data_IF_962325967995
#
_entry.id   IF_962325967995
#
_cell.length_a   1.000
_cell.length_b   1.000
_cell.length_c   1.000
_cell.angle_alpha   90.00
_cell.angle_beta   90.00
_cell.angle_gamma   90.00
#
_symmetry.space_group_name_H-M   'P 1'
#
loop_
_entity.id
_entity.type
_entity.pdbx_description
1 polymer ?
#
# COMPACT_ATOMS: atom_id res chain seq x y z
N UNK A 1 -7.89 -10.05 17.32
CA UNK A 1 -8.76 -9.72 16.87
C UNK A 1 -8.82 -7.86 16.47
N UNK A 2 -9.20 -7.23 15.43
CA UNK A 2 -8.95 -6.33 15.07
C UNK A 2 -10.02 -5.41 15.85
N UNK A 3 -10.32 -4.68 16.48
CA UNK A 3 -10.96 -3.08 16.61
C UNK A 3 -11.27 -2.50 16.90
N UNK A 4 -12.11 -1.92 15.69
CA UNK A 4 -12.12 -0.33 14.85
C UNK A 4 -13.03 0.34 15.95
N UNK A 5 -12.63 1.49 15.76
CA UNK A 5 -13.53 2.67 16.13
C UNK A 5 -14.62 2.92 14.74
N UNK A 6 -15.84 3.47 15.62
CA UNK A 6 -16.86 3.24 14.26
C UNK A 6 -16.56 4.28 13.08
N UNK A 7 -16.00 5.50 13.39
CA UNK A 7 -15.34 5.72 11.72
C UNK A 7 -14.33 5.03 10.87
N UNK A 8 -13.67 4.39 11.93
CA UNK A 8 -12.43 3.52 10.99
C UNK A 8 -13.27 2.42 9.89
N UNK A 9 -14.41 2.01 10.97
CA UNK A 9 -15.28 0.62 10.83
C UNK A 9 -16.09 1.55 9.43
N UNK A 10 -16.61 2.30 9.29
CA UNK A 10 -17.25 3.16 8.16
C UNK A 10 -16.46 3.53 7.08
N UNK A 11 -14.75 3.84 7.19
CA UNK A 11 -14.06 4.14 6.47
C UNK A 11 -13.73 2.49 5.85
N UNK A 12 -13.47 1.54 6.11
CA UNK A 12 -13.10 0.31 5.90
C UNK A 12 -14.43 -0.25 5.17
N UNK A 13 -15.22 0.15 5.30
CA UNK A 13 -16.20 -0.72 4.84
C UNK A 13 -16.69 0.02 3.44
N UNK A 14 -16.37 1.22 3.12
CA UNK A 14 -16.53 1.93 2.00
C UNK A 14 -15.26 1.16 1.21
N UNK A 15 -14.35 1.07 1.46
CA UNK A 15 -12.74 0.52 0.93
C UNK A 15 -13.59 -0.51 0.04
N UNK A 16 -14.08 -1.48 0.89
CA UNK A 16 -14.55 -3.07 0.31
C UNK A 16 -15.80 -2.94 -0.70
N UNK A 17 -16.70 -1.49 -1.08
CA UNK A 17 -17.28 -0.94 -2.04
C UNK A 17 -16.76 -0.28 -3.23
N UNK A 18 -15.84 0.12 -3.01
CA UNK A 18 -14.81 0.74 -4.13
C UNK A 18 -13.70 0.62 -4.60
N UNK A 19 -13.39 0.46 -5.84
CA UNK A 19 -11.97 0.14 -6.54
C UNK A 19 -10.76 1.52 -6.12
N UNK A 20 -11.23 2.84 -6.07
CA UNK A 20 -10.72 3.66 -5.98
C UNK A 20 -11.12 4.89 -5.29
N UNK A 21 -9.79 5.46 -4.51
CA UNK A 21 -10.47 6.66 -3.37
C UNK A 21 -9.56 7.54 -2.82
N UNK A 22 -9.83 8.44 -2.00
CA UNK A 22 -8.89 9.11 -1.29
C UNK A 22 -9.62 9.45 -0.22
N UNK A 23 -8.75 8.40 0.93
CA UNK A 23 -9.18 8.37 2.31
C UNK A 23 -8.94 9.46 3.45
N UNK A 24 -9.60 9.92 3.57
CA UNK A 24 -9.59 11.63 4.74
C UNK A 24 -9.39 11.02 5.99
N UNK A 25 -8.63 10.61 7.17
CA UNK A 25 -8.40 10.31 8.34
C UNK A 25 -7.99 11.43 8.91
N UNK A 26 -8.54 12.25 10.51
CA UNK A 26 -7.71 12.86 11.33
C UNK A 26 -6.32 12.25 11.80
N UNK A 27 -5.63 13.55 12.02
CA UNK A 27 -4.48 13.29 12.93
C UNK A 27 -4.84 11.87 14.32
N UNK A 28 -4.72 11.12 13.80
CA UNK A 28 -4.58 10.29 15.62
C UNK A 28 -5.73 10.07 15.49
N UNK A 29 -6.34 9.42 14.05
CA UNK A 29 -7.85 8.59 13.71
C UNK A 29 -7.75 7.39 13.62
N UNK A 30 -6.10 7.00 13.08
CA UNK A 30 -5.67 5.30 13.04
C UNK A 30 -5.36 4.92 11.34
N UNK A 31 -5.58 5.79 10.85
CA UNK A 31 -5.22 5.69 9.11
C UNK A 31 -4.41 3.88 8.96
N UNK A 32 -3.52 4.00 9.90
CA UNK A 32 -2.78 2.85 9.73
C UNK A 32 -4.02 1.51 9.74
N UNK A 33 -4.76 1.60 11.11
CA UNK A 33 -5.28 0.66 10.97
C UNK A 33 -6.49 0.34 10.11
N UNK A 34 -6.97 1.26 9.48
CA UNK A 34 -7.59 1.13 7.98
C UNK A 34 -7.04 0.60 6.98
N UNK A 35 -5.49 0.86 7.08
CA UNK A 35 -5.14 0.12 5.68
C UNK A 35 -5.18 -1.58 6.11
N UNK A 36 -4.59 -1.65 7.63
CA UNK A 36 -4.30 -3.06 7.88
C UNK A 36 -5.48 -3.85 8.44
N UNK A 37 -6.67 -3.04 8.49
CA UNK A 37 -7.92 -3.79 8.32
C UNK A 37 -8.27 -4.34 6.94
N UNK A 38 -8.17 -3.31 5.84
CA UNK A 38 -8.40 -3.11 4.62
C UNK A 38 -7.64 -4.92 3.60
N UNK A 39 -6.68 -4.59 4.50
CA UNK A 39 -5.38 -5.67 3.88
C UNK A 39 -5.79 -7.03 4.14
N UNK A 40 -6.03 -7.36 5.30
CA UNK A 40 -6.25 -7.92 6.00
C UNK A 40 -7.26 -9.30 5.51
N UNK A 41 -8.42 -8.00 5.24
CA UNK A 41 -9.37 -8.36 4.16
C UNK A 41 -9.63 -9.28 3.09
N UNK A 42 -9.01 -8.10 2.19
CA UNK A 42 -8.30 -8.66 1.10
C UNK A 42 -7.69 -10.01 1.09
N UNK A 43 -6.65 -10.17 1.81
CA UNK A 43 -5.93 -11.45 1.99
C UNK A 43 -6.69 -13.00 2.40
N UNK A 44 -7.53 -12.69 2.87
CA UNK A 44 -9.06 -13.87 3.11
C UNK A 44 -9.12 -14.33 1.32
N UNK A 45 -9.14 -13.44 0.30
CA UNK A 45 -9.12 -13.96 -0.49
C UNK A 45 -8.18 -14.55 -0.72
N UNK A 46 -7.37 -15.33 -0.42
CA UNK A 46 -6.15 -15.85 -1.26
C UNK A 46 -5.49 -14.92 -2.16
N UNK A 47 -4.03 -15.35 -2.41
CA UNK A 47 -3.39 -14.71 -3.45
C UNK A 47 -3.32 -13.78 -4.18
N UNK A 48 -3.01 -12.64 -2.94
CA UNK A 48 -3.24 -11.34 -3.26
C UNK A 48 -1.78 -10.72 -2.90
N UNK A 49 -1.88 -9.55 -3.80
CA UNK A 49 -0.10 -8.31 -3.63
C UNK A 49 -0.77 -7.01 -3.19
N UNK A 50 -0.54 -6.99 -2.31
CA UNK A 50 -0.75 -5.67 -1.95
C UNK A 50 0.60 -4.72 -1.87
N UNK A 51 0.33 -3.31 -1.72
CA UNK A 51 1.79 -2.34 -2.45
C UNK A 51 1.64 -1.29 -0.87
N UNK A 52 2.08 -0.97 -0.33
CA UNK A 52 2.14 0.32 0.50
C UNK A 52 3.13 1.06 0.23
N UNK A 53 2.93 2.06 -0.24
CA UNK A 53 3.85 3.34 -0.06
C UNK A 53 3.93 4.07 1.16
N UNK A 54 5.07 4.67 1.36
CA UNK A 54 5.31 5.89 2.35
C UNK A 54 6.53 6.56 1.88
N UNK A 55 6.11 7.95 2.56
CA UNK A 55 7.23 9.13 1.98
C UNK A 55 8.54 8.90 2.46
N UNK A 56 9.28 8.03 3.16
CA UNK A 56 10.19 7.60 3.77
C UNK A 56 10.80 6.42 4.16
N UNK A 57 11.98 5.80 4.08
CA UNK A 57 11.93 4.46 4.41
C UNK A 57 11.80 4.54 5.49
N UNK A 58 12.10 4.80 6.77
CA UNK A 58 11.75 4.97 8.23
C UNK A 58 10.11 5.00 8.96
N UNK A 59 9.79 5.21 8.04
CA UNK A 59 7.57 4.94 7.85
C UNK A 59 7.64 3.72 7.10
N UNK A 60 8.14 3.36 5.77
CA UNK A 60 7.94 2.12 5.68
C UNK A 60 7.91 0.86 6.32
N UNK A 61 8.99 1.62 6.79
CA UNK A 61 9.66 0.16 8.08
C UNK A 61 8.40 0.21 9.31
N UNK A 62 8.14 1.01 10.05
CA UNK A 62 7.65 1.24 10.88
C UNK A 62 6.01 0.69 10.45
N UNK A 63 5.11 1.18 9.18
CA UNK A 63 4.48 0.41 8.63
C UNK A 63 4.43 -0.53 8.32
N UNK A 64 5.24 -1.37 7.83
CA UNK A 64 5.80 -3.03 7.75
C UNK A 64 5.52 -3.51 9.68
N UNK A 65 6.24 -3.05 10.62
CA UNK A 65 6.02 -3.29 11.73
C UNK A 65 4.85 -3.77 12.26
N UNK A 66 4.01 -2.35 12.03
CA UNK A 66 2.62 -2.17 12.54
C UNK A 66 1.25 -3.66 12.06
N UNK A 67 1.59 -3.66 10.60
CA UNK A 67 1.00 -4.54 9.55
C UNK A 67 1.10 -5.84 9.92
N UNK A 68 2.41 -6.21 10.35
CA UNK A 68 3.12 -7.67 10.72
C UNK A 68 2.82 -8.14 11.94
N UNK A 69 2.45 -7.11 12.90
CA UNK A 69 1.76 -7.33 13.94
C UNK A 69 -0.25 -8.17 13.99
N UNK A 70 -0.19 -7.77 12.78
CA UNK A 70 -1.56 -8.84 12.55
C UNK A 70 -2.03 -9.23 11.56
N UNK A 71 -0.70 -9.11 10.63
CA UNK A 71 -1.32 -10.10 9.19
C UNK A 71 0.14 -11.09 9.60
N UNK A 72 -0.04 -12.29 9.42
CA UNK A 72 0.57 -13.41 9.62
C UNK A 72 0.75 -14.21 8.77
N UNK A 73 -0.27 -14.08 7.50
CA UNK A 73 -0.35 -14.91 6.12
C UNK A 73 0.02 -14.33 5.10
N UNK A 74 1.13 -13.50 4.80
CA UNK A 74 1.64 -13.25 3.47
C UNK A 74 3.35 -13.27 3.77
N UNK A 75 3.51 -13.18 2.65
CA UNK A 75 5.10 -12.99 2.48
C UNK A 75 5.64 -11.45 2.26
N UNK A 76 6.60 -11.45 2.49
CA UNK A 76 7.33 -9.67 2.97
C UNK A 76 8.44 -9.86 2.20
N UNK A 77 7.73 -8.22 1.15
CA UNK A 77 8.96 -7.73 0.27
C UNK A 77 9.46 -5.84 1.28
N UNK A 78 10.46 -5.47 1.09
CA UNK A 78 10.77 -4.48 0.83
C UNK A 78 11.72 -3.97 -0.09
N UNK A 79 10.95 -3.15 -1.06
CA UNK A 79 11.38 -2.34 -1.75
C UNK A 79 12.17 -0.60 -1.71
N UNK A 80 13.14 -0.64 -1.47
CA UNK A 80 13.90 0.48 -0.76
C UNK A 80 15.50 0.16 -0.54
N UNK A 81 16.23 1.30 -0.68
CA UNK A 81 17.46 1.56 -0.30
C UNK A 81 18.02 1.10 1.20
N UNK A 82 17.26 1.14 2.34
CA UNK A 82 17.21 0.83 3.42
C UNK A 82 17.32 -0.89 4.34
N UNK A 83 17.89 -0.47 5.13
CA UNK A 83 17.92 -2.28 5.85
C UNK A 83 16.83 -2.39 5.90
N UNK A 84 16.42 -3.86 6.24
CA UNK A 84 15.70 -4.36 6.72
C UNK A 84 15.54 -5.86 7.52
N UNK A 85 14.84 -6.24 8.09
CA UNK A 85 14.76 -7.61 8.42
C UNK A 85 14.24 -8.78 7.26
N UNK A 86 13.68 -8.19 6.64
CA UNK A 86 13.01 -8.83 5.69
C UNK A 86 13.40 -8.83 4.65
N UNK A 87 13.56 -9.70 3.10
CA UNK A 87 14.04 -9.76 1.67
C UNK A 87 13.93 -8.00 1.44
N UNK A 88 15.09 -7.52 1.41
CA UNK A 88 14.77 -5.99 0.49
C UNK A 88 15.86 -5.95 -0.46
N UNK A 89 15.34 -5.05 -1.82
CA UNK A 89 15.88 -4.85 -3.04
C UNK A 89 15.46 -3.68 -3.72
N UNK A 90 16.39 -2.82 -4.76
CA UNK A 90 15.37 -1.74 -5.63
C UNK A 90 15.54 -2.65 -7.10
N UNK A 91 16.03 -4.00 -7.34
CA UNK A 91 16.24 -4.33 -8.56
C UNK A 91 14.91 -4.98 -9.32
N UNK A 92 14.64 -4.33 -10.28
CA UNK A 92 13.07 -4.39 -10.92
C UNK A 92 12.85 -6.28 -11.28
N UNK A 93 14.12 -6.60 -11.62
CA UNK A 93 13.95 -8.27 -11.65
C UNK A 93 14.14 -8.82 -10.89
N UNK A 94 14.79 -8.50 -10.11
CA UNK A 94 14.67 -9.06 -8.59
C UNK A 94 13.38 -9.31 -7.87
N UNK A 95 12.37 -8.37 -8.25
CA UNK A 95 11.05 -8.26 -7.95
C UNK A 95 10.43 -8.47 -8.62
N UNK A 96 10.22 -9.22 -9.81
CA UNK A 96 9.96 -10.15 -10.43
C UNK A 96 9.63 -11.71 -10.07
N UNK A 97 11.34 -11.92 -9.86
CA UNK A 97 11.42 -13.21 -9.44
C UNK A 97 10.88 -13.64 -8.17
N UNK A 98 10.97 -12.54 -7.15
CA UNK A 98 10.32 -12.47 -6.23
C UNK A 98 9.00 -13.39 -6.14
N UNK A 99 8.15 -12.59 -6.98
CA UNK A 99 6.61 -12.38 -6.70
C UNK A 99 6.49 -13.81 -7.93
N UNK A 100 6.83 -14.22 -8.74
CA UNK A 100 7.24 -15.42 -9.16
C UNK A 100 7.50 -16.49 -8.28
N UNK A 101 8.52 -16.35 -7.34
CA UNK A 101 8.67 -17.60 -6.20
C UNK A 101 7.69 -17.88 -5.22
N UNK A 102 6.89 -16.72 -4.72
CA UNK A 102 5.89 -16.85 -4.35
C UNK A 102 4.11 -16.21 -4.42
N UNK A 103 4.28 -16.55 -6.08
CA UNK A 103 3.10 -16.55 -6.93
C UNK A 103 1.77 -17.64 -6.51
N UNK A 104 1.63 -18.40 -5.44
CA UNK A 104 0.63 -18.93 -5.13
C UNK A 104 0.52 -18.08 -3.28
N UNK A 105 0.96 -17.26 -3.03
CA UNK A 105 0.89 -17.20 -1.58
C UNK A 105 0.40 -15.52 -1.78
N UNK A 106 -0.09 -14.89 -0.52
CA UNK A 106 -0.10 -13.41 -0.13
C UNK A 106 0.95 -12.85 -0.28
N UNK A 107 1.13 -11.64 -0.79
CA UNK A 107 2.35 -10.66 -0.99
C UNK A 107 2.23 -9.53 -0.65
N UNK A 108 2.51 -9.06 0.77
CA UNK A 108 3.01 -7.44 0.86
C UNK A 108 4.30 -6.77 0.35
N UNK A 109 4.22 -5.37 0.04
CA UNK A 109 5.40 -5.29 -0.52
C UNK A 109 5.61 -3.21 -0.27
N UNK A 110 6.76 -3.01 0.73
CA UNK A 110 6.71 -1.78 1.65
C UNK A 110 7.59 -1.35 0.57
N UNK A 111 7.49 0.29 -0.10
CA UNK A 111 7.91 0.79 -0.54
C UNK A 111 8.26 2.62 -0.23
N UNK A 112 8.70 2.96 -1.09
CA UNK A 112 8.68 4.47 -0.89
C UNK A 112 8.37 5.06 -2.12
N UNK A 113 7.69 6.18 -2.39
CA UNK A 113 7.48 6.92 -3.22
C UNK A 113 8.54 6.93 -4.26
N UNK A 114 9.81 7.32 -3.74
CA UNK A 114 11.29 6.93 -4.55
C UNK A 114 11.46 6.06 -5.49
N UNK A 115 11.11 4.66 -4.52
CA UNK A 115 11.37 3.34 -4.88
C UNK A 115 10.26 2.58 -6.15
N UNK A 116 9.07 3.39 -5.84
CA UNK A 116 7.92 3.11 -6.36
C UNK A 116 8.12 2.51 -7.84
N UNK A 117 8.61 3.52 -8.79
CA UNK A 117 9.13 3.19 -10.27
C UNK A 117 10.02 1.43 -10.35
N UNK A 118 10.58 1.10 -9.19
CA UNK A 118 11.08 0.19 -9.44
C UNK A 118 10.03 -1.30 -9.51
N UNK A 119 8.92 -0.73 -9.01
CA UNK A 119 8.01 -1.50 -8.86
C UNK A 119 7.36 -1.47 -10.28
N UNK A 120 6.25 -0.94 -10.88
CA UNK A 120 6.20 -0.31 -12.38
C UNK A 120 7.14 -0.96 -13.36
N UNK A 121 8.18 -1.05 -13.31
CA UNK A 121 9.46 -1.32 -13.93
C UNK A 121 9.65 -2.82 -14.32
N UNK A 122 9.23 -3.40 -13.10
CA UNK A 122 8.86 -5.24 -12.99
C UNK A 122 7.56 -5.69 -13.42
N UNK A 123 6.80 -4.72 -13.79
CA UNK A 123 5.23 -5.22 -14.36
C UNK A 123 4.98 -6.24 -13.26
N UNK A 124 4.98 -6.21 -12.58
CA UNK A 124 4.16 -7.69 -11.51
C UNK A 124 2.49 -7.50 -11.31
N UNK A 125 1.64 -8.05 -11.04
CA UNK A 125 0.24 -7.67 -10.65
C UNK A 125 0.17 -7.05 -9.17
N UNK A 126 -0.60 -6.21 -9.08
CA UNK A 126 -0.88 -5.17 -8.36
C UNK A 126 -1.91 -5.88 -7.56
N UNK A 127 -3.27 -6.06 -6.81
CA UNK A 127 -4.23 -6.32 -6.44
C UNK A 127 -4.79 -4.77 -5.60
N UNK A 128 -3.83 -4.29 -4.85
CA UNK A 128 -4.42 -3.46 -3.81
C UNK A 128 -3.09 -2.39 -3.55
N UNK A 129 -3.02 -1.18 -4.00
CA UNK A 129 -1.61 -0.29 -3.55
C UNK A 129 -2.38 0.80 -2.06
N UNK A 130 -1.61 1.41 -1.61
CA UNK A 130 -2.27 2.11 -1.08
C UNK A 130 -1.07 2.91 -0.53
N UNK A 131 -1.02 4.37 -0.29
CA UNK A 131 -0.28 5.55 -0.81
C UNK A 131 -0.67 6.59 0.79
N UNK A 132 0.28 6.23 1.57
CA UNK A 132 0.73 6.80 2.70
C UNK A 132 1.12 8.15 2.83
N UNK A 133 0.41 9.43 3.39
CA UNK A 133 0.53 10.64 3.41
C UNK A 133 0.46 11.03 1.95
N UNK A 134 -0.32 11.28 1.08
CA UNK A 134 -0.61 11.23 -0.26
C UNK A 134 -0.43 12.54 -0.81
N UNK A 135 -0.07 13.52 0.46
CA UNK A 135 0.30 14.87 -0.68
C UNK A 135 1.60 14.59 -1.28
N UNK A 136 2.78 13.28 -0.97
CA UNK A 136 3.67 13.12 -1.28
C UNK A 136 3.71 12.64 -2.72
N UNK A 137 2.35 12.27 -3.37
CA UNK A 137 2.26 11.49 -4.44
C UNK A 137 2.04 12.28 -5.70
N UNK A 138 2.02 14.01 -5.30
CA UNK A 138 2.06 15.24 -6.12
C UNK A 138 3.15 15.66 -6.55
N UNK A 139 4.42 15.33 -5.67
CA UNK A 139 5.57 15.79 -6.11
C UNK A 139 6.18 15.30 -7.51
N UNK A 140 6.58 16.12 -8.47
CA UNK A 140 7.30 15.85 -9.69
C UNK A 140 8.23 14.60 -10.43
N UNK A 141 8.79 14.07 -9.58
CA UNK A 141 9.23 12.97 -9.69
C UNK A 141 8.68 11.44 -9.35
N UNK A 142 7.61 11.73 -8.65
CA UNK A 142 6.33 10.65 -7.79
C UNK A 142 5.72 10.39 -9.01
N UNK A 143 5.07 11.66 -9.39
CA UNK A 143 3.96 11.72 -10.12
C UNK A 143 3.76 10.36 -11.09
N UNK A 144 4.63 10.36 -12.17
CA UNK A 144 4.59 9.45 -13.14
C UNK A 144 4.07 7.73 -12.43
N UNK A 145 5.08 7.02 -12.04
CA UNK A 145 4.58 5.86 -11.04
C UNK A 145 3.50 5.96 -10.53
N UNK A 146 3.49 6.88 -9.73
CA UNK A 146 1.84 6.82 -8.49
C UNK A 146 0.62 6.62 -9.68
N UNK A 147 0.57 7.49 -10.91
CA UNK A 147 -0.08 7.92 -11.83
C UNK A 147 -0.35 6.38 -12.73
N UNK A 148 0.13 5.52 -13.03
CA UNK A 148 0.45 4.43 -13.91
C UNK A 148 -0.31 3.75 -12.69
N UNK A 149 -0.43 3.75 -11.31
CA UNK A 149 -0.79 2.37 -10.50
C UNK A 149 -2.50 3.09 -9.81
N UNK A 150 -2.29 4.41 -10.10
CA UNK A 150 -3.75 5.35 -9.57
C UNK A 150 -4.78 5.18 -10.81
N UNK A 151 -4.41 4.87 -12.17
CA UNK A 151 -5.67 4.64 -13.70
C UNK A 151 -5.57 3.37 -14.40
N UNK A 152 -4.65 2.33 -13.69
CA UNK A 152 -4.61 1.61 -14.06
C UNK A 152 -5.69 0.54 -13.67
N UNK A 153 -6.97 -0.16 -14.72
CA UNK A 153 -8.39 -0.33 -14.36
C UNK A 153 -8.43 -2.12 -12.87
N UNK A 154 -7.45 -2.15 -13.28
CA UNK A 154 -7.61 -3.76 -12.63
C UNK A 154 -6.64 -4.11 -11.12
N UNK A 155 -6.88 -3.12 -10.55
CA UNK A 155 -6.42 -2.77 -9.26
C UNK A 155 -7.21 -1.50 -8.31
N UNK A 156 -7.22 -1.87 -6.98
CA UNK A 156 -7.75 -1.06 -5.96
C UNK A 156 -6.38 -0.19 -5.98
N UNK A 157 -6.67 1.46 -5.00
CA UNK A 157 -5.88 2.39 -5.30
C UNK A 157 -6.24 3.28 -4.44
N UNK A 158 -5.64 3.62 -3.30
CA UNK A 158 -6.50 3.95 -1.96
C UNK A 158 -5.41 5.12 -1.43
N UNK A 159 -5.66 6.46 -1.50
CA UNK A 159 -4.65 7.73 -0.88
C UNK A 159 -5.18 7.96 0.44
N UNK A 160 -4.24 7.80 1.27
CA UNK A 160 -4.53 8.11 2.56
C UNK A 160 -3.99 9.91 3.26
N UNK A 161 -4.52 10.42 3.81
CA UNK A 161 -4.06 11.95 4.19
C UNK A 161 -4.83 12.32 5.43
N UNK A 162 -4.45 13.30 6.01
CA UNK A 162 -4.69 13.83 7.77
C UNK A 162 -5.22 15.13 6.96
N UNK A 163 -5.21 16.01 5.77
CA UNK A 163 -6.11 16.59 5.74
C UNK A 163 -6.38 16.25 4.07
N UNK A 164 -7.68 17.04 4.00
CA UNK A 164 -7.84 17.36 2.37
C UNK A 164 -7.43 17.93 1.60
N UNK A 165 -6.71 17.33 0.32
CA UNK A 165 -5.84 18.22 -0.94
C UNK A 165 -6.21 18.09 -1.60
N UNK A 166 -5.88 18.93 -2.92
CA UNK A 166 -6.97 18.89 -4.46
C UNK A 166 -6.30 17.90 -5.13
N UNK A 167 -6.31 16.62 -4.64
CA UNK A 167 -5.58 15.21 -5.33
C UNK A 167 -7.24 15.28 -6.17
N UNK A 168 -7.53 15.21 -7.51
CA UNK A 168 -8.28 15.16 -8.60
C UNK A 168 -8.77 13.28 -8.41
N UNK A 169 -9.25 12.80 -7.15
CA UNK A 169 -9.76 11.45 -7.20
C UNK A 169 -10.94 10.98 -6.50
N UNK A 170 -11.49 10.50 -6.47
CA UNK A 170 -12.70 9.73 -5.87
C UNK A 170 -12.64 9.93 -4.17
N UNK A 171 -13.45 10.83 -3.55
CA UNK A 171 -13.36 10.79 -2.48
C UNK A 171 -14.17 9.70 -1.75
N UNK A 172 -13.65 9.35 -0.59
CA UNK A 172 -14.37 7.66 0.16
C UNK A 172 -15.24 8.89 1.67
#
# INVERSE_FOLDING_TARGET
MIKLRPHQERIVKRMTQTTKGQVIVPTGGGKTMCMITDAHRQFQYGNQTIVVVAPRILLAQQLSDDFLKIIDNAKVLHVHSGESDHFSTTNSRSISEWVVNNWNDNKIIFTTYHSLNRIQQSSIPVNTIYFDEALNSVQRHFHTPTRFFATTNNRRCFFFTATPHHLSLIHI
#
